data_IF_772536514060
#
_entry.id   IF_772536514060
#
_cell.length_a   1.000
_cell.length_b   1.000
_cell.length_c   1.000
_cell.angle_alpha   90.00
_cell.angle_beta   90.00
_cell.angle_gamma   90.00
#
_symmetry.space_group_name_H-M   'P 1'
#
loop_
_entity.id
_entity.type
_entity.pdbx_description
1 polymer ?
#
# COMPACT_ATOMS: atom_id res chain seq x y z
N UNK A 1 -16.95 -5.59 3.63
CA UNK A 1 -15.97 -4.73 3.42
C UNK A 1 -14.40 -5.61 2.99
N UNK A 2 -13.86 -4.98 2.60
CA UNK A 2 -12.77 -5.46 2.61
C UNK A 2 -10.78 -4.67 3.23
N UNK A 3 -9.99 -5.20 3.34
CA UNK A 3 -9.40 -5.21 4.40
C UNK A 3 -8.11 -4.40 3.36
N UNK A 4 -7.01 -3.59 3.73
CA UNK A 4 -6.17 -3.59 3.05
C UNK A 4 -5.05 -3.28 3.91
N UNK A 5 -3.77 -4.30 3.57
CA UNK A 5 -2.32 -3.78 3.92
C UNK A 5 -2.16 -3.09 3.61
N UNK A 6 -1.45 -1.72 5.09
CA UNK A 6 -0.49 -0.51 4.40
C UNK A 6 1.16 -1.00 5.08
N UNK A 7 2.14 -0.81 4.01
CA UNK A 7 3.43 -1.02 4.26
C UNK A 7 4.63 0.21 3.93
N UNK A 8 5.20 0.03 4.67
CA UNK A 8 6.33 1.29 4.51
C UNK A 8 7.54 0.47 3.86
N UNK A 9 8.47 1.78 3.46
CA UNK A 9 9.35 1.57 2.74
C UNK A 9 10.49 2.58 3.42
N UNK A 10 11.71 1.89 4.73
CA UNK A 10 12.47 2.57 5.27
C UNK A 10 13.32 3.68 4.33
N UNK A 11 13.95 3.10 3.00
CA UNK A 11 14.71 4.07 2.04
C UNK A 11 13.87 4.53 1.42
N UNK A 12 12.36 4.68 1.70
CA UNK A 12 12.19 6.02 0.57
C UNK A 12 10.75 6.36 1.70
N UNK A 13 10.93 7.46 2.56
CA UNK A 13 10.59 8.22 3.47
C UNK A 13 9.33 8.67 2.92
N UNK A 14 7.94 8.45 2.80
CA UNK A 14 6.67 8.69 2.72
C UNK A 14 6.19 8.07 1.79
N UNK A 15 6.72 7.09 1.05
CA UNK A 15 6.16 5.98 0.37
C UNK A 15 5.65 5.06 0.90
N UNK A 16 4.22 5.27 0.24
CA UNK A 16 3.17 3.76 1.04
C UNK A 16 2.70 3.04 -0.01
N UNK A 17 2.78 1.63 0.35
CA UNK A 17 2.44 0.65 -0.69
C UNK A 17 0.79 -0.14 0.20
N UNK A 18 -0.06 -0.14 -0.85
CA UNK A 18 -1.34 -0.24 0.02
C UNK A 18 -1.80 -1.58 -1.03
N UNK A 19 -1.99 -2.81 -0.42
CA UNK A 19 -2.13 -4.22 -1.22
C UNK A 19 -3.54 -4.90 -0.25
N UNK A 20 -4.48 -5.42 -1.15
CA UNK A 20 -5.53 -5.99 -0.35
C UNK A 20 -4.91 -7.43 0.65
N UNK A 21 -5.79 -7.71 0.65
CA UNK A 21 -5.18 -8.06 2.00
C UNK A 21 -5.52 -9.75 1.39
N UNK A 22 -4.66 -10.47 2.03
CA UNK A 22 -4.05 -11.77 1.29
C UNK A 22 -3.20 -12.56 0.00
N UNK A 23 -3.27 -10.64 -0.68
CA UNK A 23 -2.02 -11.23 -1.80
C UNK A 23 -1.08 -11.14 -1.50
N UNK A 24 0.09 -10.65 -0.53
CA UNK A 24 1.03 -10.39 -0.16
C UNK A 24 1.99 -9.80 -1.22
N UNK A 25 3.55 -9.80 -0.76
CA UNK A 25 4.20 -8.66 -1.75
C UNK A 25 4.85 -9.97 -2.78
N UNK A 26 3.90 -10.98 -3.47
CA UNK A 26 4.64 -11.85 -4.14
C UNK A 26 5.08 -10.91 -5.69
N UNK A 27 4.04 -10.03 -6.04
CA UNK A 27 3.89 -9.27 -7.23
C UNK A 27 4.92 -7.64 -6.99
N UNK A 28 5.37 -7.80 -6.04
CA UNK A 28 6.25 -6.92 -5.67
C UNK A 28 7.51 -6.81 -6.04
N UNK A 29 8.38 -6.11 -6.99
CA UNK A 29 9.48 -6.29 -7.42
C UNK A 29 11.10 -6.01 -6.56
N UNK A 30 10.27 -5.11 -5.49
CA UNK A 30 11.75 -5.09 -4.22
C UNK A 30 10.69 -5.51 -3.13
N UNK A 31 10.23 -6.38 -3.11
CA UNK A 31 9.46 -7.21 -1.61
C UNK A 31 10.23 -6.86 -0.05
N UNK A 32 11.28 -7.12 -0.28
CA UNK A 32 12.31 -7.07 0.96
C UNK A 32 12.31 -5.76 1.90
N UNK A 33 12.07 -4.94 0.86
CA UNK A 33 12.57 -3.72 1.23
C UNK A 33 11.01 -3.13 2.09
N UNK A 34 10.13 -3.73 1.90
CA UNK A 34 8.65 -3.36 2.40
C UNK A 34 8.49 -3.70 3.44
N UNK A 35 8.10 -2.93 4.67
CA UNK A 35 7.37 -3.47 6.21
C UNK A 35 6.07 -3.33 6.85
N UNK A 36 5.66 -4.63 7.33
CA UNK A 36 3.97 -4.35 7.13
C UNK A 36 4.21 -2.84 8.49
N UNK A 37 3.06 -1.98 8.21
CA UNK A 37 2.58 -0.96 9.09
C UNK A 37 1.33 -1.33 9.98
N UNK A 38 0.61 -1.37 8.75
CA UNK A 38 -1.32 -1.60 9.51
C UNK A 38 -1.94 -2.15 8.37
N UNK A 39 -3.38 -2.49 9.06
CA UNK A 39 -4.54 -3.20 7.73
C UNK A 39 -4.98 -1.79 7.89
N UNK A 40 -5.50 -1.46 7.08
CA UNK A 40 -7.00 -0.47 7.34
C UNK A 40 -7.97 -0.29 6.57
N UNK A 41 -9.09 -0.24 6.24
CA UNK A 41 -10.09 -0.49 5.87
C UNK A 41 -10.61 0.07 4.53
N UNK A 42 -11.10 -0.52 3.42
CA UNK A 42 -10.93 0.09 2.34
C UNK A 42 -11.67 1.44 1.95
N UNK A 43 -12.74 1.54 2.88
CA UNK A 43 -13.19 3.16 2.76
C UNK A 43 -12.14 3.98 3.16
N UNK A 44 -10.87 3.70 3.61
CA UNK A 44 -10.12 4.58 4.30
C UNK A 44 -9.01 5.14 3.25
N UNK A 45 -8.93 4.24 2.17
CA UNK A 45 -8.16 4.45 1.15
C UNK A 45 -8.82 5.26 0.39
N UNK A 46 -7.99 6.49 -0.67
CA UNK A 46 -8.69 7.17 -1.41
C UNK A 46 -8.84 6.52 -2.54
N UNK A 47 -10.15 7.21 -3.22
CA UNK A 47 -11.13 6.05 -3.93
C UNK A 47 -9.92 5.72 -5.61
N UNK A 48 -9.32 6.94 -6.04
CA UNK A 48 -7.84 6.38 -6.83
C UNK A 48 -7.54 5.48 -6.60
N UNK A 49 -7.27 5.01 -5.58
CA UNK A 49 -6.23 4.14 -5.18
C UNK A 49 -6.62 2.61 -4.65
N UNK A 50 -7.80 3.09 -4.47
CA UNK A 50 -8.76 1.45 -4.71
C UNK A 50 -9.22 1.10 -6.00
N UNK A 51 -9.53 2.07 -6.69
CA UNK A 51 -9.26 1.61 -8.27
C UNK A 51 -7.92 0.92 -8.48
N UNK A 52 -6.92 1.37 -8.32
CA UNK A 52 -5.45 0.74 -8.59
C UNK A 52 -5.43 -0.56 -7.74
N UNK A 53 -6.29 -0.96 -6.58
CA UNK A 53 -6.17 -1.93 -6.08
C UNK A 53 -6.80 -2.49 -6.76
N UNK A 54 -7.91 -2.41 -7.04
CA UNK A 54 -8.78 -3.45 -7.76
C UNK A 54 -8.52 -4.34 -9.19
N UNK A 55 -7.83 -3.08 -9.59
CA UNK A 55 -7.31 -3.63 -10.93
C UNK A 55 -6.18 -4.25 -11.14
N UNK A 56 -5.07 -3.67 -10.13
CA UNK A 56 -3.68 -4.71 -9.94
C UNK A 56 -3.08 -5.32 -9.04
N UNK A 57 -4.21 -4.87 -8.11
CA UNK A 57 -3.79 -5.74 -6.29
C UNK A 57 -3.31 -4.97 -5.79
N UNK A 58 -2.33 -3.78 -6.10
CA UNK A 58 -1.82 -2.95 -5.37
C UNK A 58 -1.99 -1.59 -5.92
N UNK A 59 -1.15 -0.66 -4.42
CA UNK A 59 -1.42 1.08 -5.38
C UNK A 59 -0.09 1.49 -4.05
N UNK A 60 0.28 2.49 -4.74
CA UNK A 60 1.51 2.94 -4.16
C UNK A 60 1.07 4.45 -3.96
N UNK A 61 1.16 5.34 -2.82
CA UNK A 61 0.99 6.53 -2.40
C UNK A 61 2.07 7.54 -1.99
N UNK A 62 2.71 8.78 -2.11
CA UNK A 62 3.42 9.84 -1.50
C UNK A 62 2.87 10.28 -1.28
N UNK A 63 3.43 10.45 -0.01
CA UNK A 63 2.93 11.24 1.26
C UNK A 63 3.77 12.86 0.36
N UNK A 64 3.69 13.84 1.15
CA UNK A 64 4.18 15.23 1.01
C UNK A 64 5.77 15.01 1.93
N UNK A 65 6.40 15.51 1.74
CA UNK A 65 7.69 16.01 2.52
C UNK A 65 7.27 16.60 4.19
N UNK A 66 7.52 16.42 5.19
CA UNK A 66 7.62 17.23 6.19
C UNK A 66 7.62 18.52 5.52
N UNK A 67 7.71 19.41 6.41
CA UNK A 67 7.82 20.80 6.36
C UNK A 67 9.10 21.30 7.93
#
# INVERSE_FOLDING_TARGET
MLEIECFINPKKPGLLLYIRYGTGLSAIPDAADWVFSSTVADTEVPQALQDEISRTGHAYQQLPPPE
#
